data_IF_255518517272
#
_entry.id   IF_255518517272
#
_cell.length_a   1.000
_cell.length_b   1.000
_cell.length_c   1.000
_cell.angle_alpha   90.00
_cell.angle_beta   90.00
_cell.angle_gamma   90.00
#
_symmetry.space_group_name_H-M   'P 1'
#
loop_
_entity.id
_entity.type
_entity.pdbx_description
1 polymer ?
#
# COMPACT_ATOMS: atom_id res chain seq x y z
N UNK A 1 -0.82 8.35 -23.38
CA UNK A 1 -2.48 8.21 -23.14
C UNK A 1 -2.97 8.52 -24.84
N UNK A 2 -3.48 7.26 -25.02
CA UNK A 2 -4.32 6.94 -26.40
C UNK A 2 -6.03 7.11 -26.38
N UNK A 3 -6.63 8.01 -27.04
CA UNK A 3 -7.92 8.11 -27.13
C UNK A 3 -8.28 7.37 -28.94
N UNK A 4 -9.79 6.49 -28.82
CA UNK A 4 -9.62 6.26 -29.99
C UNK A 4 -10.55 7.27 -30.87
N UNK A 5 -10.07 7.73 -31.78
CA UNK A 5 -10.51 8.67 -32.85
C UNK A 5 -12.09 9.17 -32.96
N UNK A 6 -12.58 7.63 -33.48
CA UNK A 6 -13.86 7.37 -33.82
C UNK A 6 -14.78 7.31 -32.73
N UNK A 7 -14.60 7.75 -31.39
CA UNK A 7 -15.24 7.15 -30.28
C UNK A 7 -15.73 8.49 -29.97
N UNK A 8 -16.76 8.68 -29.55
CA UNK A 8 -17.91 9.84 -29.02
C UNK A 8 -18.23 9.55 -27.96
N UNK A 9 -17.65 10.85 -27.12
CA UNK A 9 -17.82 10.92 -24.99
C UNK A 9 -18.99 10.32 -24.89
N UNK A 10 -18.27 9.42 -23.50
CA UNK A 10 -19.15 8.66 -23.21
C UNK A 10 -18.73 9.36 -21.74
N UNK A 11 -20.07 9.25 -20.66
CA UNK A 11 -19.32 8.99 -19.69
C UNK A 11 -19.19 7.99 -18.81
N UNK A 12 -18.42 7.74 -18.02
CA UNK A 12 -18.09 6.08 -17.48
C UNK A 12 -17.06 5.52 -17.66
N UNK A 13 -16.60 4.78 -17.43
CA UNK A 13 -16.10 3.69 -18.13
C UNK A 13 -15.61 2.50 -18.96
N UNK A 14 -14.74 3.35 -20.01
CA UNK A 14 -14.50 3.13 -22.05
C UNK A 14 -13.27 2.67 -22.04
N UNK A 15 -13.09 1.76 -23.02
CA UNK A 15 -12.02 1.48 -23.50
C UNK A 15 -11.28 1.90 -23.96
N UNK A 16 -12.42 3.26 -24.89
CA UNK A 16 -11.76 4.38 -25.76
C UNK A 16 -10.75 5.16 -25.43
N UNK A 17 -10.49 5.56 -23.39
CA UNK A 17 -9.46 6.23 -23.14
C UNK A 17 -8.41 5.66 -22.56
N UNK A 18 -7.31 5.46 -23.17
CA UNK A 18 -6.58 3.92 -21.96
C UNK A 18 -5.40 4.87 -21.74
N UNK A 19 -5.08 4.88 -20.28
CA UNK A 19 -3.59 5.07 -19.56
C UNK A 19 -2.57 4.36 -19.66
N UNK A 20 -1.61 3.74 -20.47
CA UNK A 20 -0.86 2.97 -20.16
C UNK A 20 0.21 3.59 -19.46
N UNK A 21 0.70 3.20 -18.28
CA UNK A 21 1.46 3.38 -17.79
C UNK A 21 3.05 2.34 -17.17
N UNK A 22 3.83 3.21 -17.46
CA UNK A 22 5.17 2.00 -17.20
C UNK A 22 5.68 2.03 -15.67
N UNK A 23 4.36 1.83 -14.60
CA UNK A 23 4.86 1.77 -13.18
C UNK A 23 4.22 0.61 -12.74
N UNK A 24 4.98 -0.18 -12.63
CA UNK A 24 4.94 -1.32 -11.39
C UNK A 24 3.93 -1.14 -10.22
N UNK A 25 3.08 -1.97 -10.48
CA UNK A 25 1.95 -1.82 -9.58
C UNK A 25 1.75 -2.97 -8.74
N UNK A 26 1.27 -3.17 -7.99
CA UNK A 26 1.32 -4.39 -7.32
C UNK A 26 0.31 -4.37 -5.42
N UNK A 27 -0.33 -5.70 -5.78
CA UNK A 27 -0.61 -5.52 -3.80
C UNK A 27 0.09 -5.78 -2.49
N UNK A 28 0.01 -5.62 -1.76
CA UNK A 28 1.45 -6.14 -0.64
C UNK A 28 0.04 -5.75 0.53
N UNK A 29 0.83 -6.88 1.46
CA UNK A 29 0.46 -6.86 2.92
C UNK A 29 0.82 -6.32 3.90
N UNK A 30 0.20 -5.44 4.65
CA UNK A 30 1.28 -4.54 5.72
C UNK A 30 1.94 -5.76 7.33
N UNK A 31 2.96 -5.77 6.90
CA UNK A 31 3.87 -6.91 8.18
C UNK A 31 4.03 -6.06 9.52
N UNK A 32 4.22 -4.22 9.41
CA UNK A 32 4.36 -3.74 10.51
C UNK A 32 4.82 -2.63 9.82
N UNK A 33 4.54 -1.59 11.15
CA UNK A 33 5.01 0.02 10.82
C UNK A 33 6.39 0.53 12.03
N UNK A 34 6.65 1.81 10.88
CA UNK A 34 7.76 2.40 12.25
C UNK A 34 7.00 3.69 12.07
N UNK A 35 7.42 4.02 13.60
CA UNK A 35 6.59 5.68 13.65
C UNK A 35 7.50 6.60 13.60
N UNK A 36 6.70 7.60 13.23
CA UNK A 36 7.72 9.07 12.49
C UNK A 36 7.99 9.71 13.86
N UNK A 37 9.31 9.81 13.48
CA UNK A 37 10.39 10.81 13.92
C UNK A 37 9.40 12.54 14.40
N UNK A 38 8.84 12.68 13.51
CA UNK A 38 8.62 14.31 13.01
C UNK A 38 6.95 14.64 13.78
N UNK A 39 6.36 13.68 13.30
CA UNK A 39 4.77 13.70 13.99
C UNK A 39 4.44 12.48 14.70
N UNK A 40 3.99 12.97 15.75
CA UNK A 40 3.21 12.43 16.80
C UNK A 40 1.92 11.41 16.29
N UNK A 41 2.10 10.49 17.18
CA UNK A 41 1.29 9.13 16.54
C UNK A 41 0.74 8.86 15.06
N UNK A 42 1.95 9.22 14.22
CA UNK A 42 2.02 8.97 12.66
C UNK A 42 2.86 7.91 11.86
N UNK A 43 2.44 7.07 11.27
CA UNK A 43 3.35 6.44 10.33
C UNK A 43 4.49 6.84 9.94
N UNK A 44 5.85 6.65 10.13
CA UNK A 44 7.01 7.22 9.00
C UNK A 44 6.96 6.41 7.38
N UNK A 45 6.88 4.66 8.22
CA UNK A 45 6.84 3.74 6.73
C UNK A 45 6.32 2.81 7.67
N UNK A 46 5.64 2.08 6.04
CA UNK A 46 5.00 0.54 6.33
C UNK A 46 5.99 -0.53 5.87
N UNK A 47 6.20 -1.67 6.66
CA UNK A 47 6.94 -2.44 6.23
C UNK A 47 5.92 -3.86 5.61
N UNK A 48 6.56 -3.96 4.03
CA UNK A 48 5.51 -4.28 3.12
C UNK A 48 6.18 -6.23 2.58
N UNK A 49 5.13 -7.15 2.81
CA UNK A 49 5.34 -8.16 2.60
C UNK A 49 4.45 -9.04 1.62
N UNK A 50 4.87 -9.85 0.63
CA UNK A 50 4.09 -10.50 -0.12
C UNK A 50 3.38 -12.24 0.67
N UNK A 51 2.72 -12.52 0.17
CA UNK A 51 2.10 -13.54 1.35
C UNK A 51 2.16 -14.70 0.20
N UNK A 52 3.18 -16.01 0.43
CA UNK A 52 3.55 -16.85 -0.47
C UNK A 52 3.54 -17.98 0.35
N UNK A 53 3.51 -19.19 0.01
CA UNK A 53 3.28 -20.63 0.05
C UNK A 53 3.91 -20.98 1.50
N UNK A 54 4.66 -20.32 1.58
CA UNK A 54 5.42 -20.82 2.71
C UNK A 54 5.77 -19.98 3.53
N UNK A 55 4.89 -18.44 3.77
CA UNK A 55 4.99 -17.36 4.32
C UNK A 55 5.01 -15.89 4.22
N UNK A 56 4.62 -14.94 4.71
CA UNK A 56 4.96 -13.78 4.54
C UNK A 56 6.57 -13.43 4.13
N UNK A 57 6.84 -13.47 2.93
CA UNK A 57 7.92 -12.36 2.22
C UNK A 57 8.27 -11.48 2.41
N UNK A 58 9.35 -10.78 2.86
CA UNK A 58 9.67 -9.45 3.06
C UNK A 58 9.79 -8.70 1.65
N UNK A 59 9.25 -7.30 1.16
CA UNK A 59 9.15 -6.54 -0.04
C UNK A 59 10.23 -5.92 0.29
N UNK A 60 10.38 -4.89 1.47
CA UNK A 60 10.39 -3.79 1.61
C UNK A 60 9.81 -2.82 2.63
N UNK A 61 10.26 -1.49 2.35
CA UNK A 61 9.51 -0.32 3.39
C UNK A 61 9.33 0.70 2.24
N UNK A 62 7.99 1.42 2.58
CA UNK A 62 7.67 2.52 2.19
C UNK A 62 7.33 3.36 2.85
N UNK A 63 7.88 4.42 2.60
CA UNK A 63 7.73 5.48 3.57
C UNK A 63 7.00 6.92 3.00
N UNK A 64 6.64 7.00 1.92
CA UNK A 64 6.33 7.79 0.83
C UNK A 64 4.97 7.87 0.67
N UNK A 65 4.37 8.99 -0.12
CA UNK A 65 2.90 9.05 -0.67
C UNK A 65 1.47 9.18 0.03
N UNK A 66 1.92 8.72 1.63
CA UNK A 66 0.61 9.05 2.39
C UNK A 66 1.06 10.83 3.03
N UNK A 67 -0.76 11.13 2.91
CA UNK A 67 -0.66 12.64 3.43
C UNK A 67 -0.49 11.96 5.41
N UNK A 68 -0.44 13.05 5.86
CA UNK A 68 -0.40 13.52 7.49
C UNK A 68 -1.59 13.14 7.89
N UNK A 69 -2.81 13.19 7.24
CA UNK A 69 -4.30 12.71 7.48
C UNK A 69 -4.26 10.75 7.80
N UNK A 70 -3.73 10.10 6.34
CA UNK A 70 -4.02 9.27 6.36
C UNK A 70 -2.53 8.11 7.01
N UNK A 71 -1.54 8.53 7.45
CA UNK A 71 -0.59 8.55 8.36
C UNK A 71 -0.87 8.18 9.84
N UNK A 72 -1.99 9.18 10.16
CA UNK A 72 -2.58 8.84 11.60
C UNK A 72 -3.46 8.31 11.59
N UNK A 73 -4.43 8.03 10.48
CA UNK A 73 -5.63 6.99 10.56
C UNK A 73 -4.95 6.02 9.99
N UNK A 74 -3.74 5.30 9.57
CA UNK A 74 -3.51 4.20 9.87
C UNK A 74 -2.82 4.23 11.14
N UNK A 75 -1.87 4.63 11.60
CA UNK A 75 -1.05 4.47 13.26
C UNK A 75 -2.76 3.95 14.22
N UNK A 76 -3.60 4.60 13.80
CA UNK A 76 -4.72 3.75 15.19
C UNK A 76 -5.47 3.09 14.95
N UNK A 77 -5.25 2.57 13.16
CA UNK A 77 -5.78 1.43 12.74
C UNK A 77 -5.05 -0.04 12.92
N UNK A 78 -3.81 0.51 12.74
CA UNK A 78 -2.75 -0.80 13.24
C UNK A 78 -2.12 -0.72 14.35
N UNK A 79 -2.27 0.39 15.37
CA UNK A 79 -2.11 0.11 17.08
C UNK A 79 -3.68 -0.78 17.72
N UNK A 80 -4.59 -0.60 16.84
CA UNK A 80 -5.50 -1.22 17.94
C UNK A 80 -5.41 -2.61 17.33
N UNK A 81 -5.05 -3.27 15.60
CA UNK A 81 -4.49 -4.68 15.70
C UNK A 81 -3.03 -5.22 16.18
N UNK A 82 -2.20 -4.21 16.66
CA UNK A 82 -0.72 -4.92 17.56
C UNK A 82 -0.98 -5.84 18.26
N UNK A 83 -0.21 -7.00 16.92
CA UNK A 83 -0.23 -7.82 18.14
C UNK A 83 0.94 -8.31 19.06
N UNK A 84 1.08 -8.26 20.31
CA UNK A 84 2.91 -8.54 20.95
C UNK A 84 2.73 -10.55 21.07
N UNK A 85 4.16 -9.95 19.76
CA UNK A 85 4.01 -11.56 19.41
C UNK A 85 3.20 -12.57 18.83
N UNK A 86 3.14 -12.79 17.44
CA UNK A 86 2.96 -13.79 16.29
C UNK A 86 4.31 -14.37 16.61
N UNK A 87 4.33 -15.44 18.00
CA UNK A 87 5.23 -16.58 17.40
C UNK A 87 5.29 -17.55 16.19
N UNK A 88 6.05 -17.84 15.16
CA UNK A 88 6.13 -18.74 14.12
C UNK A 88 7.54 -19.35 14.38
N UNK A 89 7.39 -20.62 14.29
CA UNK A 89 9.09 -21.05 14.94
C UNK A 89 9.50 -21.05 13.14
N UNK A 90 10.81 -21.05 13.73
CA UNK A 90 12.11 -21.36 12.51
C UNK A 90 12.04 -22.64 12.58
N UNK A 91 11.82 -22.85 11.31
CA UNK A 91 11.82 -23.92 10.78
C UNK A 91 12.65 -24.05 9.28
#
# INVERSE_FOLDING_TARGET
MSKLREASYRSGRSNDWRKSKCIGRQEFVIAGYVPSTVTRAAIGSLLLGVQDKKGLVPVGRVGTGFSVRIAKELYKRLQAMRQEGAHSPCR
#
